data_IF_663841773401
#
_entry.id   IF_663841773401
#
_cell.length_a   1.000
_cell.length_b   1.000
_cell.length_c   1.000
_cell.angle_alpha   90.00
_cell.angle_beta   90.00
_cell.angle_gamma   90.00
#
_symmetry.space_group_name_H-M   'P 1'
#
loop_
_entity.id
_entity.type
_entity.pdbx_description
1 polymer ?
#
# COMPACT_ATOMS: atom_id res chain seq x y z
N UNK A 1 3.56 -16.42 -2.90
CA UNK A 1 4.54 -15.94 -3.46
C UNK A 1 3.39 -14.41 -3.98
N UNK A 2 3.84 -13.56 -3.16
CA UNK A 2 3.10 -12.12 -2.99
C UNK A 2 3.73 -11.17 -4.13
N UNK A 3 3.31 -10.59 -5.58
CA UNK A 3 3.95 -9.62 -6.31
C UNK A 3 3.29 -8.07 -6.66
N UNK A 4 4.44 -7.32 -6.42
CA UNK A 4 4.08 -5.98 -6.30
C UNK A 4 4.33 -5.85 -8.05
N UNK A 5 3.32 -5.15 -9.24
CA UNK A 5 3.54 -4.31 -10.09
C UNK A 5 3.13 -3.20 -10.33
N UNK A 6 3.33 -2.33 -11.65
CA UNK A 6 3.43 -0.84 -11.66
C UNK A 6 2.65 -0.59 -13.09
N UNK A 7 1.83 0.12 -13.59
CA UNK A 7 1.95 0.81 -14.58
C UNK A 7 2.16 2.54 -14.59
N UNK A 8 2.04 2.86 -15.70
CA UNK A 8 2.02 4.20 -15.79
C UNK A 8 3.22 5.05 -14.69
N UNK A 9 4.47 4.74 -15.37
CA UNK A 9 5.29 5.20 -14.07
C UNK A 9 5.19 5.14 -12.47
N UNK A 10 4.32 3.93 -11.92
CA UNK A 10 3.84 3.79 -10.66
C UNK A 10 3.47 4.78 -9.80
N UNK A 11 2.63 5.11 -10.82
CA UNK A 11 1.35 5.93 -10.45
C UNK A 11 0.42 5.11 -10.00
N UNK A 12 0.08 3.81 -10.34
CA UNK A 12 -0.87 2.97 -10.02
C UNK A 12 0.33 1.31 -9.89
N UNK A 13 0.33 0.81 -8.48
CA UNK A 13 0.45 -0.56 -7.99
C UNK A 13 -0.21 -1.27 -7.77
N UNK A 14 -0.30 -2.50 -8.13
CA UNK A 14 -1.47 -3.65 -7.75
C UNK A 14 -0.25 -4.74 -7.04
N UNK A 15 -1.16 -4.84 -6.05
CA UNK A 15 -0.36 -5.74 -4.74
C UNK A 15 -1.45 -7.40 -5.12
N UNK A 16 -0.58 -8.66 -5.50
CA UNK A 16 -1.91 -9.98 -5.46
C UNK A 16 -0.48 -11.17 -5.27
N UNK A 17 -1.91 -12.53 -4.92
CA UNK A 17 -0.61 -13.43 -4.60
C UNK A 17 -0.39 -14.39 -5.93
N UNK A 18 0.13 -14.99 -5.80
CA UNK A 18 0.79 -16.29 -6.45
C UNK A 18 0.58 -17.38 -5.95
N UNK A 19 0.12 -18.76 -6.38
CA UNK A 19 0.57 -19.92 -6.15
C UNK A 19 1.76 -20.59 -6.72
N UNK A 20 1.71 -19.83 -7.06
CA UNK A 20 3.33 -20.16 -8.28
C UNK A 20 4.49 -19.28 -8.19
N UNK A 21 5.69 -19.92 -8.01
CA UNK A 21 6.97 -19.23 -7.66
C UNK A 21 7.20 -18.66 -8.73
N UNK A 22 6.85 -18.68 -10.31
CA UNK A 22 6.67 -17.60 -11.33
C UNK A 22 5.50 -16.99 -11.47
N UNK A 23 5.56 -15.91 -11.34
CA UNK A 23 4.74 -14.83 -11.25
C UNK A 23 4.61 -14.53 -12.74
N UNK A 24 5.42 -14.52 -13.99
CA UNK A 24 5.65 -14.22 -14.79
C UNK A 24 3.61 -14.63 -15.75
N UNK A 25 3.66 -15.69 -15.92
CA UNK A 25 2.03 -16.57 -16.06
C UNK A 25 1.18 -15.41 -15.55
N UNK A 26 1.04 -14.97 -14.34
CA UNK A 26 0.03 -13.48 -13.48
C UNK A 26 0.09 -12.31 -14.16
N UNK A 27 1.36 -11.98 -14.19
CA UNK A 27 1.74 -10.60 -15.10
C UNK A 27 0.79 -10.83 -16.33
N UNK A 28 1.19 -11.59 -17.17
CA UNK A 28 0.51 -11.98 -18.72
C UNK A 28 -0.88 -11.90 -18.86
N UNK A 29 -1.77 -12.95 -17.81
CA UNK A 29 -2.97 -12.70 -17.61
C UNK A 29 -3.78 -11.29 -16.87
N UNK A 30 -2.74 -10.54 -16.43
CA UNK A 30 -2.73 -9.21 -16.39
C UNK A 30 -3.02 -8.21 -17.08
N UNK A 31 -2.01 -8.40 -18.13
CA UNK A 31 -1.64 -7.58 -19.05
C UNK A 31 -2.78 -7.81 -20.22
N UNK A 32 -3.37 -9.37 -19.96
CA UNK A 32 -4.21 -9.29 -21.28
C UNK A 32 -6.44 -9.10 -20.85
N UNK A 33 -5.77 -7.50 -21.41
CA UNK A 33 -6.99 -6.70 -21.68
C UNK A 33 -6.07 -5.02 -20.75
N UNK A 34 -5.42 -5.27 -20.48
CA UNK A 34 -4.98 -3.82 -20.12
C UNK A 34 -4.52 -3.02 -21.09
N UNK A 35 -4.60 -1.65 -21.24
CA UNK A 35 -3.90 -0.97 -22.31
C UNK A 35 -2.32 -0.28 -21.79
N UNK A 36 -2.63 -0.49 -20.68
CA UNK A 36 -1.18 -0.14 -20.07
C UNK A 36 -0.34 -1.40 -19.69
N UNK A 37 1.45 -0.84 -19.91
CA UNK A 37 2.56 -1.96 -19.74
C UNK A 37 2.26 -1.90 -18.03
N UNK A 38 2.41 -3.42 -17.88
CA UNK A 38 2.26 -3.97 -16.55
C UNK A 38 3.96 -4.08 -16.22
N UNK A 39 4.42 -3.52 -15.13
CA UNK A 39 5.72 -3.78 -15.48
C UNK A 39 5.90 -4.56 -13.47
N UNK A 40 6.80 -5.63 -13.07
CA UNK A 40 6.93 -6.20 -12.28
C UNK A 40 8.06 -4.92 -11.45
N UNK A 41 7.79 -5.02 -10.21
CA UNK A 41 8.34 -4.00 -9.12
C UNK A 41 9.57 -5.08 -8.25
N UNK A 42 8.74 -5.88 -7.51
CA UNK A 42 9.36 -7.62 -7.01
C UNK A 42 8.24 -7.88 -6.73
N UNK A 43 8.77 -9.28 -5.99
CA UNK A 43 7.95 -10.59 -5.32
C UNK A 43 8.53 -10.64 -4.19
N UNK A 44 7.80 -11.12 -3.10
CA UNK A 44 8.37 -11.55 -1.88
C UNK A 44 7.49 -12.98 -1.34
N UNK A 45 8.27 -13.73 -0.64
CA UNK A 45 7.20 -14.58 -0.01
C UNK A 45 6.15 -14.45 0.85
N UNK A 46 5.31 -15.03 0.71
CA UNK A 46 4.06 -14.84 1.58
C UNK A 46 2.71 -15.33 1.09
N UNK A 47 1.90 -15.91 1.53
CA UNK A 47 0.83 -16.72 1.72
C UNK A 47 -0.45 -16.02 1.28
N UNK A 48 -2.09 -16.32 0.36
CA UNK A 48 -2.83 -15.78 0.44
C UNK A 48 -3.43 -15.18 1.69
N UNK A 49 -3.39 -15.59 2.93
CA UNK A 49 -3.86 -14.94 3.92
C UNK A 49 -3.29 -13.73 4.05
N UNK A 50 -1.60 -13.77 3.91
CA UNK A 50 -1.07 -12.72 4.09
C UNK A 50 -1.79 -11.02 3.33
N UNK A 51 -1.65 -11.63 1.90
CA UNK A 51 -1.86 -10.67 0.65
C UNK A 51 -3.38 -10.50 1.10
N UNK A 52 -4.18 -10.83 1.53
CA UNK A 52 -5.47 -10.65 2.05
C UNK A 52 -5.29 -9.79 3.23
N UNK A 53 -4.59 -10.12 3.89
CA UNK A 53 -4.20 -9.18 5.10
C UNK A 53 -3.83 -7.89 4.60
N UNK A 54 -2.91 -7.13 4.24
CA UNK A 54 -2.36 -6.50 3.20
C UNK A 54 -3.59 -6.14 2.71
N UNK A 55 -4.30 -6.00 1.51
CA UNK A 55 -5.45 -5.59 1.17
C UNK A 55 -6.63 -5.17 2.26
N UNK A 56 -6.89 -5.73 3.65
CA UNK A 56 -7.61 -5.19 4.38
C UNK A 56 -6.81 -3.83 4.94
N UNK A 57 -5.50 -3.94 5.56
CA UNK A 57 -4.74 -2.91 6.02
C UNK A 57 -4.62 -1.92 5.03
N UNK A 58 -4.45 -2.02 3.69
CA UNK A 58 -4.22 -1.09 3.19
C UNK A 58 -5.84 -0.12 2.88
N UNK A 59 -7.07 -1.22 2.85
CA UNK A 59 -8.54 -0.35 2.66
C UNK A 59 -8.21 0.34 3.70
N UNK A 60 -7.92 0.05 5.08
CA UNK A 60 -7.99 0.89 6.21
C UNK A 60 -7.51 2.39 6.13
N UNK A 61 -6.14 2.16 5.76
CA UNK A 61 -5.45 3.60 5.58
C UNK A 61 -5.96 4.10 4.50
N UNK A 62 -6.18 4.34 3.30
CA UNK A 62 -6.71 4.90 2.47
C UNK A 62 -8.29 5.15 2.48
N UNK A 63 -8.99 4.52 3.40
CA UNK A 63 -10.10 5.19 3.83
C UNK A 63 -10.01 6.50 4.33
N UNK A 64 -9.18 6.37 5.38
CA UNK A 64 -8.55 7.43 6.38
C UNK A 64 -7.79 8.60 6.22
N UNK A 65 -7.27 8.20 4.57
CA UNK A 65 -6.68 9.43 4.19
C UNK A 65 -7.97 9.64 2.93
N UNK A 66 -9.04 9.31 2.80
CA UNK A 66 -10.24 9.83 1.67
C UNK A 66 -9.50 9.77 0.24
N UNK A 67 -9.01 8.64 0.15
CA UNK A 67 -8.72 8.32 -0.83
C UNK A 67 -9.39 7.59 -1.21
N UNK A 68 -10.38 7.68 -2.65
CA UNK A 68 -11.41 6.50 -3.17
C UNK A 68 -10.80 5.52 -3.08
N UNK A 69 -11.25 3.97 -2.54
CA UNK A 69 -10.42 2.68 -2.85
C UNK A 69 -10.73 2.52 -4.69
N UNK A 70 -9.24 2.24 -5.10
CA UNK A 70 -9.21 2.21 -6.73
C UNK A 70 -9.90 1.02 -7.06
N UNK A 71 -10.74 0.97 -8.17
CA UNK A 71 -10.73 -0.71 -8.91
C UNK A 71 -9.92 -1.62 -8.75
N UNK A 72 -10.50 -2.90 -8.47
CA UNK A 72 -9.53 -3.69 -8.46
C UNK A 72 -8.14 -3.76 -7.89
N UNK A 73 -8.23 -3.13 -7.11
CA UNK A 73 -6.84 -2.89 -5.92
C UNK A 73 -5.71 -2.30 -6.55
N UNK A 74 -6.28 -1.45 -7.43
CA UNK A 74 -4.89 -0.23 -8.09
C UNK A 74 -4.23 0.74 -7.59
N UNK A 75 -3.72 0.38 -6.05
CA UNK A 75 -3.20 1.73 -5.28
C UNK A 75 -2.13 2.68 -5.94
N UNK A 76 -2.52 4.37 -5.51
CA UNK A 76 -2.04 5.03 -5.74
C UNK A 76 -0.34 5.13 -5.12
N UNK A 77 0.24 4.41 -6.38
CA UNK A 77 1.61 4.17 -6.25
C UNK A 77 2.81 5.70 -5.55
N UNK A 78 2.11 6.69 -5.76
CA UNK A 78 3.20 7.82 -5.51
C UNK A 78 2.99 8.12 -3.79
N UNK A 79 1.49 8.32 -3.39
CA UNK A 79 1.16 7.94 -2.00
C UNK A 79 2.48 7.58 -0.90
N UNK A 80 3.05 8.65 -0.30
CA UNK A 80 4.18 8.45 0.87
C UNK A 80 3.90 7.39 1.61
N UNK A 81 2.41 7.21 2.43
CA UNK A 81 2.43 6.45 3.12
C UNK A 81 2.64 4.94 2.71
N UNK A 82 1.84 4.73 1.27
CA UNK A 82 1.94 3.25 0.29
C UNK A 82 3.29 3.05 0.09
N UNK A 83 4.31 3.97 -0.24
CA UNK A 83 5.84 4.03 -0.51
C UNK A 83 6.42 3.62 0.49
N UNK A 84 6.14 4.24 1.41
CA UNK A 84 6.77 3.51 2.43
C UNK A 84 6.52 1.65 2.92
N UNK A 85 4.88 1.59 2.59
CA UNK A 85 4.69 0.02 3.14
C UNK A 85 5.28 -0.18 2.21
N UNK A 86 5.20 -0.09 0.69
CA UNK A 86 5.86 -1.31 -0.41
C UNK A 86 7.38 -1.20 0.11
N UNK A 87 8.07 -0.46 0.66
CA UNK A 87 9.70 -0.34 1.25
C UNK A 87 9.70 -1.99 2.28
N UNK A 88 8.61 -1.64 3.06
CA UNK A 88 8.69 -2.30 3.94
C UNK A 88 8.30 -3.88 4.12
N UNK A 89 7.36 -4.07 2.79
CA UNK A 89 7.17 -5.06 2.20
C UNK A 89 8.08 -5.73 1.54
N UNK A 90 9.08 -4.70 0.63
CA UNK A 90 10.14 -5.53 -0.33
C UNK A 90 11.09 -6.30 0.64
N UNK A 91 11.42 -4.77 1.67
CA UNK A 91 13.01 -5.46 2.22
C UNK A 91 12.50 -6.39 3.98
N UNK A 92 10.97 -6.39 4.43
CA UNK A 92 11.00 -7.03 5.66
C UNK A 92 10.03 -8.48 5.25
N UNK A 93 9.59 -8.49 3.93
CA UNK A 93 8.55 -9.47 3.89
C UNK A 93 7.14 -8.69 3.78
N UNK A 94 6.21 -10.09 4.22
CA UNK A 94 4.45 -9.57 4.14
C UNK A 94 4.59 -9.33 5.93
N UNK A 95 5.18 -10.09 6.50
CA UNK A 95 5.18 -10.07 7.88
C UNK A 95 5.16 -8.56 8.69
N UNK A 96 6.32 -8.40 8.24
CA UNK A 96 6.70 -6.67 8.53
C UNK A 96 5.96 -5.62 8.12
N UNK A 97 5.36 -5.78 6.45
CA UNK A 97 4.11 -4.48 5.71
C UNK A 97 3.39 -4.71 6.78
N UNK A 98 2.92 -6.01 7.43
CA UNK A 98 1.52 -6.16 8.26
C UNK A 98 1.87 -4.52 9.51
N UNK A 99 2.79 -5.75 9.83
CA UNK A 99 3.05 -5.26 11.39
C UNK A 99 2.87 -3.31 11.47
N UNK A 100 3.99 -3.61 10.28
CA UNK A 100 3.49 -1.68 9.66
C UNK A 100 2.49 -1.04 9.49
N UNK A 101 1.74 -1.53 8.83
CA UNK A 101 0.15 -1.49 8.68
C UNK A 101 -1.06 -1.34 9.92
N UNK A 102 -0.86 -1.84 10.61
CA UNK A 102 -0.88 -1.38 12.05
C UNK A 102 -0.71 -0.53 12.73
N UNK A 103 0.58 0.43 12.39
CA UNK A 103 0.76 1.53 12.72
C UNK A 103 0.22 2.58 11.93
N UNK A 104 -0.59 2.38 10.49
CA UNK A 104 -1.12 3.10 9.91
C UNK A 104 -2.64 3.80 10.31
N UNK A 105 -3.08 2.20 11.54
CA UNK A 105 -4.33 2.41 12.05
C UNK A 105 -4.80 3.10 13.35
N UNK A 106 -5.21 4.51 13.18
CA UNK A 106 -4.99 5.05 14.85
C UNK A 106 -5.75 3.86 15.74
N UNK A 107 -4.65 3.56 16.71
CA UNK A 107 -4.98 3.22 17.96
C UNK A 107 -6.52 2.98 17.69
N UNK A 108 -7.32 1.93 17.66
CA UNK A 108 -8.64 2.14 18.27
C UNK A 108 -8.98 1.89 19.86
N UNK A 109 -7.76 2.78 21.15
CA UNK A 109 -7.31 2.64 21.79
C UNK A 109 -6.95 3.79 22.99
N UNK A 110 -8.06 4.70 22.22
CA UNK A 110 -8.99 5.35 23.52
C UNK A 110 -10.28 5.21 23.90
N UNK A 111 -10.54 3.74 24.12
CA UNK A 111 -11.97 3.84 25.06
C UNK A 111 -12.54 5.25 25.55
N UNK A 112 -13.43 6.02 25.00
CA UNK A 112 -14.03 6.35 25.80
C UNK A 112 -14.91 7.91 25.21
N UNK A 113 -14.63 8.01 23.93
CA UNK A 113 -15.32 9.31 22.79
C UNK A 113 -16.51 8.89 22.76
N UNK A 114 -17.36 9.21 23.41
CA UNK A 114 -19.02 9.14 22.68
C UNK A 114 -19.20 10.40 21.64
N UNK A 115 -19.77 10.35 20.36
CA UNK A 115 -19.75 10.87 19.36
C UNK A 115 -20.27 12.84 19.41
N UNK A 116 -19.89 13.32 20.04
CA UNK A 116 -20.64 14.39 19.97
C UNK A 116 -19.34 15.72 20.74
N UNK A 117 -17.77 15.61 20.75
CA UNK A 117 -17.25 16.59 21.25
C UNK A 117 -16.16 17.40 20.23
N UNK A 118 -16.44 18.61 19.76
CA UNK A 118 -15.28 19.15 19.20
C UNK A 118 -13.98 18.73 18.15
N UNK A 119 -13.74 19.38 17.05
CA UNK A 119 -13.14 18.74 16.29
C UNK A 119 -11.69 19.34 15.78
N UNK A 120 -11.40 20.27 16.93
CA UNK A 120 -10.09 21.10 16.52
C UNK A 120 -9.32 20.88 16.80
N UNK A 121 -8.70 19.70 17.95
CA UNK A 121 -7.39 19.45 18.09
C UNK A 121 -7.05 17.91 17.13
N UNK A 122 -7.83 17.42 16.47
CA UNK A 122 -7.22 16.41 15.94
C UNK A 122 -6.65 16.48 14.36
N UNK A 123 -6.95 17.92 14.53
CA UNK A 123 -6.15 18.25 12.82
C UNK A 123 -4.72 18.67 13.01
N UNK A 124 -4.19 18.73 14.53
CA UNK A 124 -2.88 19.34 14.40
C UNK A 124 -1.81 18.30 14.37
N UNK A 125 -2.07 16.78 14.97
CA UNK A 125 -1.89 15.61 14.75
C UNK A 125 -1.63 14.60 13.16
N UNK A 126 -2.87 15.27 12.54
CA UNK A 126 -2.73 14.68 11.16
C UNK A 126 -1.92 15.36 10.25
N UNK A 127 -1.69 16.89 10.49
CA UNK A 127 -0.46 17.80 9.57
C UNK A 127 0.96 17.21 9.75
N UNK A 128 1.03 16.75 10.98
CA UNK A 128 2.77 16.31 11.17
C UNK A 128 3.51 15.09 10.35
N UNK A 129 2.16 14.62 9.71
CA UNK A 129 2.70 13.07 8.88
C UNK A 129 2.77 13.63 7.77
N UNK A 130 2.27 13.80 7.48
CA UNK A 130 2.06 14.63 5.71
C UNK A 130 3.62 15.43 5.56
N UNK A 131 4.27 16.36 6.48
CA UNK A 131 5.72 17.22 6.09
C UNK A 131 6.83 15.76 6.36
N UNK A 132 6.76 14.96 7.15
CA UNK A 132 7.33 13.93 7.10
C UNK A 132 7.13 12.74 6.11
N UNK A 133 6.43 12.38 5.19
CA UNK A 133 6.08 12.03 4.27
C UNK A 133 7.01 12.29 2.84
N UNK A 134 6.78 14.04 2.87
CA UNK A 134 7.44 14.87 1.71
C UNK A 134 9.41 14.12 1.38
N UNK A 135 9.80 13.61 2.30
CA UNK A 135 11.10 12.91 2.43
C UNK A 135 11.38 12.08 2.11
N UNK A 136 10.44 11.22 1.63
CA UNK A 136 10.65 9.70 1.11
C UNK A 136 10.37 9.66 -0.22
N UNK A 137 9.59 10.56 -1.18
CA UNK A 137 9.49 10.34 -2.29
C UNK A 137 10.27 10.27 -3.48
N UNK A 138 11.73 10.91 -2.59
CA UNK A 138 12.81 11.04 -3.63
C UNK A 138 13.69 9.72 -4.02
N UNK A 139 13.18 8.51 -2.99
CA UNK A 139 13.65 7.22 -3.51
C UNK A 139 13.46 6.27 -4.83
N UNK A 140 12.56 6.55 -5.19
CA UNK A 140 11.64 5.62 -5.90
C UNK A 140 12.31 5.99 -7.62
N UNK A 141 12.71 7.06 -7.75
CA UNK A 141 13.06 7.83 -9.41
C UNK A 141 14.66 6.52 -9.48
N UNK A 142 14.94 5.83 -9.01
CA UNK A 142 16.63 5.03 -8.26
C UNK A 142 16.47 3.33 -9.07
N UNK A 143 14.66 2.92 -8.62
CA UNK A 143 14.45 1.57 -9.05
C UNK A 143 13.92 1.27 -10.39
N UNK A 144 13.69 2.41 -11.49
CA UNK A 144 13.79 1.97 -13.28
C UNK A 144 15.09 1.92 -13.98
N UNK A 145 16.27 2.06 -13.17
CA UNK A 145 17.08 2.04 -14.65
C UNK A 145 18.37 0.32 -14.58
#
# INVERSE_FOLDING_TARGET
MIYAVHILNSQYVKIGYSGNPDVSKRISELQTGSPFEIKPLFTVDGTLRQEQAIHSVLREVFTQVFVPMPPNEWYPGRMPAFQKFLMELRTGGAANALAHGELYTPLQAEKGVRPGSDDRHNLKVRFKWAKKAESASVQLESWGR
#
